data_IF_343388283592
#
_entry.id   IF_343388283592
#
_cell.length_a   1.000
_cell.length_b   1.000
_cell.length_c   1.000
_cell.angle_alpha   90.00
_cell.angle_beta   90.00
_cell.angle_gamma   90.00
#
_symmetry.space_group_name_H-M   'P 1'
#
loop_
_entity.id
_entity.type
_entity.pdbx_description
1 polymer ?
#
# COMPACT_ATOMS: atom_id res chain seq x y z
N UNK A 1 28.46 -20.60 4.73
CA UNK A 1 28.48 -19.49 3.36
C UNK A 1 26.97 -18.84 3.80
N UNK A 2 27.81 -17.62 3.85
CA UNK A 2 26.53 -16.62 4.52
C UNK A 2 25.55 -16.29 3.80
N UNK A 3 24.36 -16.47 4.02
CA UNK A 3 23.15 -15.48 3.78
C UNK A 3 23.33 -13.98 3.29
N UNK A 4 23.54 -13.52 2.39
CA UNK A 4 23.16 -12.32 2.22
C UNK A 4 22.26 -11.61 2.08
N UNK A 5 21.27 -11.75 3.81
CA UNK A 5 20.01 -11.13 3.88
C UNK A 5 19.78 -10.53 2.69
N UNK A 6 18.74 -10.28 1.88
CA UNK A 6 18.23 -9.61 0.92
C UNK A 6 17.84 -8.69 1.32
N UNK A 7 18.45 -7.28 1.49
CA UNK A 7 18.14 -6.32 2.36
C UNK A 7 16.43 -5.48 1.56
N UNK A 8 15.34 -6.51 1.47
CA UNK A 8 14.78 -5.58 0.44
C UNK A 8 14.03 -4.33 1.41
N UNK A 9 13.72 -2.82 0.41
CA UNK A 9 13.62 -1.92 0.87
C UNK A 9 11.61 -1.99 0.47
N UNK A 10 10.99 -2.14 1.76
CA UNK A 10 10.16 -2.12 1.99
C UNK A 10 9.31 -0.66 2.56
N UNK A 11 8.78 -0.32 1.22
CA UNK A 11 7.62 1.10 1.56
C UNK A 11 6.58 0.79 1.69
N UNK A 12 5.99 1.54 2.63
CA UNK A 12 5.00 1.79 3.22
C UNK A 12 3.89 2.82 2.74
N UNK A 13 2.70 3.16 1.90
CA UNK A 13 2.43 4.31 1.25
C UNK A 13 0.82 4.33 2.16
N UNK A 14 0.33 5.07 2.80
CA UNK A 14 -0.77 5.89 3.07
C UNK A 14 -1.50 6.27 2.32
N UNK A 15 -2.80 6.01 1.94
CA UNK A 15 -3.54 6.81 0.48
C UNK A 15 -4.82 7.29 1.53
N UNK A 16 -4.63 8.63 1.37
CA UNK A 16 -5.82 9.44 2.12
C UNK A 16 -7.33 9.13 1.49
N UNK A 17 -8.04 8.52 2.23
CA UNK A 17 -9.03 7.36 2.05
C UNK A 17 -10.35 7.76 1.51
N UNK A 18 -10.35 9.58 0.97
CA UNK A 18 -11.56 10.19 0.29
C UNK A 18 -11.49 11.20 -0.74
N UNK A 19 -10.49 11.37 -1.21
CA UNK A 19 -10.26 11.97 -2.28
C UNK A 19 -9.27 11.62 -3.40
N UNK A 20 -9.90 11.25 -4.65
CA UNK A 20 -9.57 10.61 -5.64
C UNK A 20 -8.46 11.27 -6.76
N UNK A 21 -8.14 12.49 -6.79
CA UNK A 21 -7.95 13.54 -6.51
C UNK A 21 -5.73 13.23 -6.13
N UNK A 22 -6.13 12.99 -5.00
CA UNK A 22 -4.51 12.38 -4.56
C UNK A 22 -3.97 11.11 -4.76
N UNK A 23 -5.05 9.96 -4.71
CA UNK A 23 -4.49 9.21 -4.90
C UNK A 23 -4.20 8.77 -6.62
N UNK A 24 -4.73 8.97 -7.53
CA UNK A 24 -4.43 8.88 -8.80
C UNK A 24 -2.81 9.22 -8.85
N UNK A 25 -2.19 10.37 -8.40
CA UNK A 25 -0.88 10.51 -8.97
C UNK A 25 -0.07 9.84 -7.55
N UNK A 26 -0.76 9.25 -6.25
CA UNK A 26 -0.47 8.69 -5.90
C UNK A 26 0.34 6.95 -6.50
N UNK A 27 -0.61 6.62 -7.46
CA UNK A 27 -0.64 5.40 -8.52
C UNK A 27 0.82 4.86 -8.84
N UNK A 28 0.83 6.76 -9.67
CA UNK A 28 2.02 6.65 -10.42
C UNK A 28 3.41 7.00 -9.89
N UNK A 29 3.28 7.24 -8.33
CA UNK A 29 4.52 7.36 -7.69
C UNK A 29 4.60 5.91 -7.30
N UNK A 30 4.12 4.98 -7.40
CA UNK A 30 4.44 3.74 -6.46
C UNK A 30 4.90 2.93 -7.95
N UNK A 31 4.54 3.19 -8.89
CA UNK A 31 4.70 2.45 -10.08
C UNK A 31 6.36 3.16 -10.15
N UNK A 32 6.77 4.43 -10.15
CA UNK A 32 7.93 4.70 -10.86
C UNK A 32 8.83 4.41 -9.17
N UNK A 33 8.53 3.73 -8.02
CA UNK A 33 9.21 3.42 -7.05
C UNK A 33 9.96 1.85 -7.95
N UNK A 34 8.35 1.08 -7.78
CA UNK A 34 9.11 -0.27 -8.36
C UNK A 34 9.44 -0.29 -9.90
N UNK A 35 9.75 0.89 -10.95
CA UNK A 35 10.60 0.75 -11.94
C UNK A 35 11.61 1.14 -11.51
N UNK A 36 12.07 2.05 -10.45
CA UNK A 36 13.26 2.94 -10.32
C UNK A 36 14.13 1.47 -9.15
N UNK A 37 13.55 1.11 -8.47
CA UNK A 37 14.20 0.54 -7.47
C UNK A 37 13.67 -1.39 -7.73
N UNK A 38 14.24 -2.23 -8.68
CA UNK A 38 13.72 -3.81 -8.73
C UNK A 38 13.40 -4.80 -7.47
N UNK A 39 14.15 -4.29 -6.54
CA UNK A 39 14.05 -5.43 -5.50
C UNK A 39 13.53 -4.20 -4.23
N UNK A 40 12.32 -3.23 -4.41
CA UNK A 40 11.50 -2.63 -3.28
C UNK A 40 10.20 -3.42 -3.56
N UNK A 41 9.74 -3.42 -2.22
CA UNK A 41 8.54 -4.13 -2.14
C UNK A 41 7.42 -2.44 -1.99
N UNK A 42 5.94 -2.57 -2.19
CA UNK A 42 5.47 -1.49 -1.92
C UNK A 42 3.71 -2.01 -1.25
N UNK A 43 3.86 -1.48 -0.15
CA UNK A 43 2.27 -1.72 0.37
C UNK A 43 1.83 -0.68 0.43
N UNK A 44 0.57 -0.17 -0.32
CA UNK A 44 -0.53 0.73 -0.15
C UNK A 44 -1.40 0.48 0.76
N UNK A 45 -1.40 0.96 2.02
CA UNK A 45 -2.65 1.08 2.92
C UNK A 45 -3.83 2.06 2.69
N UNK A 46 -5.11 1.44 2.20
CA UNK A 46 -6.06 2.05 1.85
C UNK A 46 -7.24 2.00 2.28
N UNK A 47 -8.65 2.57 1.93
CA UNK A 47 -10.23 2.12 2.61
C UNK A 47 -10.97 1.55 1.43
N UNK A 48 -11.68 1.13 1.35
CA UNK A 48 -13.17 0.45 0.33
C UNK A 48 -13.08 0.96 -0.83
N UNK A 49 -13.55 2.13 -0.76
CA UNK A 49 -13.85 3.37 -1.44
C UNK A 49 -12.87 3.49 -2.22
N UNK A 50 -11.36 3.52 -2.13
CA UNK A 50 -10.77 3.92 -3.17
C UNK A 50 -9.66 2.31 -4.03
N UNK A 51 -10.02 1.33 -2.75
CA UNK A 51 -9.15 0.00 -3.72
C UNK A 51 -9.62 -0.22 -4.69
N UNK A 52 -10.83 -0.64 -5.31
CA UNK A 52 -10.94 -0.35 -6.87
C UNK A 52 -10.84 0.25 -7.68
N UNK A 53 -10.95 1.94 -7.21
CA UNK A 53 -10.63 2.92 -8.42
C UNK A 53 -8.80 2.29 -8.37
N UNK A 54 -8.20 2.56 -7.28
CA UNK A 54 -6.27 2.41 -7.65
C UNK A 54 -6.39 0.77 -8.07
N UNK A 55 -6.47 -0.41 -8.28
CA UNK A 55 -7.07 -1.50 -9.23
C UNK A 55 -6.99 -0.97 -9.94
N UNK A 56 -8.11 -0.28 -10.52
CA UNK A 56 -8.70 0.06 -12.14
C UNK A 56 -7.66 0.36 -12.83
N UNK A 57 -6.65 1.52 -11.76
CA UNK A 57 -5.61 2.84 -12.55
C UNK A 57 -4.48 1.86 -13.27
N UNK A 58 -4.07 0.85 -11.95
CA UNK A 58 -3.08 0.55 -12.02
C UNK A 58 -2.88 -1.12 -13.11
N UNK A 59 -4.24 -1.74 -13.06
CA UNK A 59 -4.81 -2.44 -14.34
C UNK A 59 -4.42 -1.64 -15.77
N UNK A 60 -4.48 -0.42 -15.58
CA UNK A 60 -4.32 0.59 -17.25
C UNK A 60 -2.64 0.49 -17.79
N UNK A 61 -1.95 -0.03 -16.95
CA UNK A 61 -0.51 -0.32 -17.27
C UNK A 61 -0.47 -1.82 -18.16
N UNK A 62 0.64 -1.42 -19.57
CA UNK A 62 0.95 -2.52 -20.06
C UNK A 62 0.91 -4.09 -19.35
N UNK A 63 0.29 -5.13 -19.91
CA UNK A 63 0.29 -6.09 -19.08
C UNK A 63 1.50 -6.75 -18.87
N UNK A 64 2.59 -6.73 -19.18
CA UNK A 64 3.55 -7.29 -18.95
C UNK A 64 4.25 -6.42 -17.51
N UNK A 65 4.18 -5.20 -17.82
CA UNK A 65 4.31 -3.86 -16.88
C UNK A 65 3.55 -4.79 -15.21
N UNK A 66 2.56 -4.40 -15.60
CA UNK A 66 1.53 -5.07 -14.28
C UNK A 66 1.88 -6.22 -13.49
N UNK A 67 1.87 -7.24 -14.50
CA UNK A 67 2.63 -8.74 -13.86
C UNK A 67 3.99 -8.85 -13.40
N UNK A 68 4.72 -8.08 -14.12
CA UNK A 68 6.27 -7.70 -13.42
C UNK A 68 6.11 -7.34 -11.85
N UNK A 69 4.88 -6.19 -11.62
CA UNK A 69 4.89 -5.79 -10.18
C UNK A 69 4.01 -6.74 -8.89
N UNK A 70 3.71 -7.55 -9.61
CA UNK A 70 2.40 -8.09 -9.06
C UNK A 70 2.93 -8.77 -7.71
N UNK A 71 4.05 -9.36 -7.92
CA UNK A 71 5.14 -10.11 -6.45
C UNK A 71 5.82 -8.88 -5.64
N UNK A 72 5.58 -7.77 -5.64
CA UNK A 72 5.82 -6.67 -4.79
C UNK A 72 4.95 -5.15 -4.69
N UNK A 73 3.79 -5.50 -5.20
CA UNK A 73 3.15 -4.30 -5.04
C UNK A 73 1.64 -5.01 -4.04
N UNK A 74 1.44 -4.57 -3.38
CA UNK A 74 0.23 -4.81 -2.34
C UNK A 74 -0.85 -3.70 -1.83
N UNK A 75 -1.66 -4.32 -2.75
CA UNK A 75 -3.15 -3.24 -2.11
C UNK A 75 -3.97 -3.55 -1.09
N UNK A 76 -3.88 -2.39 -0.29
CA UNK A 76 -4.51 -3.35 1.27
C UNK A 76 -5.67 -2.27 1.36
N UNK A 77 -6.89 -2.56 1.42
CA UNK A 77 -7.96 -2.25 2.27
C UNK A 77 -7.90 -2.74 3.50
N UNK A 78 -7.59 -1.75 4.41
CA UNK A 78 -7.48 -2.14 5.88
C UNK A 78 -8.81 -1.45 6.88
N UNK A 79 -9.91 -0.71 6.16
CA UNK A 79 -11.11 -0.15 6.69
C UNK A 79 -12.05 -0.32 6.00
N UNK A 80 -12.60 -1.11 4.71
CA UNK A 80 -13.41 -0.88 4.30
C UNK A 80 -14.44 -0.20 3.95
N UNK A 81 -15.76 0.23 3.36
CA UNK A 81 -16.38 1.22 3.22
C UNK A 81 -17.23 2.11 4.25
N UNK A 82 -16.62 1.54 5.56
CA UNK A 82 -17.60 2.39 6.59
C UNK A 82 -16.85 3.20 7.64
N UNK A 83 -16.08 4.37 7.03
CA UNK A 83 -15.13 4.90 7.95
C UNK A 83 -15.25 6.32 8.04
N UNK A 84 -15.21 7.47 8.80
CA UNK A 84 -15.53 8.82 8.78
C UNK A 84 -14.20 9.50 8.07
N UNK A 85 -14.33 10.14 7.12
CA UNK A 85 -13.24 10.61 6.31
C UNK A 85 -13.00 11.94 6.65
N UNK A 86 -13.83 12.47 7.90
CA UNK A 86 -13.54 13.63 8.64
C UNK A 86 -12.39 13.36 10.08
N UNK A 87 -11.81 11.80 10.24
CA UNK A 87 -11.07 11.37 11.22
C UNK A 87 -9.85 10.78 10.36
N UNK A 88 -9.30 10.35 10.84
CA UNK A 88 -7.61 9.31 11.33
C UNK A 88 -8.38 8.23 10.82
N UNK A 89 -8.09 7.58 10.34
CA UNK A 89 -8.67 6.01 9.71
C UNK A 89 -7.82 5.41 10.97
N UNK A 90 -8.64 5.08 12.01
CA UNK A 90 -8.15 3.62 13.64
C UNK A 90 -7.52 2.68 12.88
N UNK A 91 -8.13 2.23 11.72
CA UNK A 91 -7.05 0.68 11.33
C UNK A 91 -5.75 1.00 10.46
N UNK A 92 -5.18 2.27 10.64
CA UNK A 92 -3.71 2.87 10.33
C UNK A 92 -3.08 2.20 10.78
N UNK A 93 -2.85 2.52 12.25
CA UNK A 93 -2.08 2.28 13.05
C UNK A 93 -1.67 0.80 13.80
N UNK A 94 -2.80 0.04 13.82
CA UNK A 94 -2.87 -1.45 13.92
C UNK A 94 -2.29 -2.17 12.78
N UNK A 95 -3.05 -1.39 11.73
CA UNK A 95 -2.19 -2.51 10.03
C UNK A 95 -0.82 -2.08 10.10
N UNK A 96 -0.07 -1.07 10.28
CA UNK A 96 0.66 -0.48 9.94
C UNK A 96 1.65 -1.06 11.12
N UNK A 97 1.21 -1.56 12.57
CA UNK A 97 2.00 -2.32 13.67
C UNK A 97 2.22 -3.73 13.23
N UNK A 98 1.06 -3.98 12.30
CA UNK A 98 0.87 -5.57 11.81
C UNK A 98 2.08 -5.92 10.77
N UNK A 99 2.31 -4.78 9.66
CA UNK A 99 3.67 -4.50 9.00
C UNK A 99 4.75 -4.50 9.16
N UNK A 100 4.59 -3.95 10.13
CA UNK A 100 6.13 -3.23 11.13
C UNK A 100 6.39 -4.88 12.01
N UNK A 101 5.83 -5.94 12.10
CA UNK A 101 6.24 -6.75 12.99
C UNK A 101 6.10 -7.74 12.08
N UNK A 102 6.10 -7.46 10.53
CA UNK A 102 6.42 -8.87 9.72
C UNK A 102 5.20 -10.19 9.67
N UNK A 103 3.99 -9.12 10.85
CA UNK A 103 2.81 -10.23 10.04
C UNK A 103 1.92 -10.17 9.16
N UNK A 104 1.10 -11.61 9.35
CA UNK A 104 0.54 -11.50 8.13
C UNK A 104 -0.97 -10.62 7.86
N UNK A 105 -1.51 -9.73 7.30
CA UNK A 105 -2.58 -8.77 6.82
C UNK A 105 -3.36 -9.04 5.85
N UNK A 106 -4.52 -9.01 6.06
CA UNK A 106 -5.95 -9.37 5.42
C UNK A 106 -6.45 -8.34 4.46
N UNK A 107 -6.46 -7.95 3.64
CA UNK A 107 -7.05 -6.86 2.89
C UNK A 107 -8.64 -6.95 2.71
N UNK A 108 -9.71 -6.26 3.49
CA UNK A 108 -10.71 -6.50 3.34
C UNK A 108 -11.86 -6.39 2.47
N UNK A 109 -10.58 -5.90 0.97
CA UNK A 109 -12.04 -5.68 0.32
C UNK A 109 -11.43 -6.68 -1.07
N UNK A 110 -10.45 -8.10 -0.82
CA UNK A 110 -9.70 -8.64 -1.75
C UNK A 110 -9.93 -10.07 -1.38
N UNK A 111 -10.25 -10.17 0.19
CA UNK A 111 -10.00 -11.36 1.35
C UNK A 111 -9.05 -11.88 1.11
N UNK A 112 -7.79 -11.30 0.18
CA UNK A 112 -6.84 -12.10 0.25
C UNK A 112 -5.01 -11.36 1.23
N UNK A 113 -4.66 -12.70 2.39
CA UNK A 113 -3.87 -12.44 3.05
C UNK A 113 -2.42 -11.97 2.54
N UNK A 114 -1.87 -10.99 2.72
CA UNK A 114 -0.62 -11.16 2.41
C UNK A 114 0.70 -10.99 3.37
N UNK A 115 1.53 -12.27 3.55
CA UNK A 115 2.40 -12.58 4.70
C UNK A 115 3.89 -12.68 4.12
N UNK A 116 4.74 -12.71 5.26
CA UNK A 116 6.39 -12.67 4.62
C UNK A 116 6.49 -11.41 4.10
N UNK A 117 6.48 -10.12 4.64
CA UNK A 117 6.56 -8.99 3.72
C UNK A 117 7.93 -8.56 4.93
N UNK A 118 8.61 -8.06 4.49
CA UNK A 118 9.65 -7.31 5.40
C UNK A 118 9.63 -6.32 6.21
N UNK A 119 10.01 -5.76 6.98
CA UNK A 119 9.76 -4.69 8.12
C UNK A 119 9.55 -3.61 6.95
N UNK A 120 8.45 -2.44 7.05
CA UNK A 120 8.59 -1.61 6.43
C UNK A 120 10.33 -0.76 6.82
N UNK A 121 10.53 -0.22 6.02
CA UNK A 121 11.96 0.70 6.09
C UNK A 121 11.56 2.32 5.90
N UNK A 122 10.73 2.49 5.19
CA UNK A 122 10.27 4.06 5.12
C UNK A 122 8.82 3.86 4.63
N UNK A 123 7.86 4.93 5.29
CA UNK A 123 6.28 5.18 5.43
C UNK A 123 6.48 6.49 4.58
N UNK A 124 5.10 6.57 3.46
CA UNK A 124 4.59 7.74 3.06
C UNK A 124 3.60 7.65 3.36
N UNK A 125 3.18 9.12 3.47
CA UNK A 125 1.79 9.46 4.14
C UNK A 125 1.16 10.71 3.89
N UNK A 126 0.23 10.19 2.63
CA UNK A 126 -0.58 11.42 2.23
C UNK A 126 -1.72 11.82 3.58
N UNK A 127 -1.58 12.84 3.71
CA UNK A 127 -2.06 13.56 4.99
C UNK A 127 -3.15 14.75 4.32
N UNK A 128 -4.22 14.89 4.53
CA UNK A 128 -5.18 16.28 4.83
C UNK A 128 -4.56 16.89 5.85
N UNK A 129 -4.70 18.49 5.77
CA UNK A 129 -4.56 19.21 7.03
C UNK A 129 -5.86 18.76 7.72
N UNK A 130 -6.99 18.28 7.61
CA UNK A 130 -7.91 17.42 8.70
C UNK A 130 -7.24 16.75 9.54
N UNK A 131 -6.24 15.63 9.06
CA UNK A 131 -5.90 14.63 9.43
C UNK A 131 -4.17 14.90 10.46
N UNK A 132 -4.76 14.46 11.67
CA UNK A 132 -3.75 14.86 12.63
C UNK A 132 -3.31 13.28 12.76
N UNK A 133 -2.11 13.29 12.50
CA UNK A 133 -1.23 12.00 12.45
C UNK A 133 -1.32 11.85 14.31
#
# INVERSE_FOLDING_TARGET
MGSIAQNHKHVVVHAFPAAWGHNKPLCSFVVHILESEPQAIVTCLTAGLLYSKIIGELKRLPPAKYEAFQSRLHILDIAGSNFDMMKPLEAFAPAFATLYSSAPITCLSSEKTVSGLPKPTLAVIDVSSAQQI
#
